data_IF_459740641411
#
_entry.id   IF_459740641411
#
_cell.length_a   1.000
_cell.length_b   1.000
_cell.length_c   1.000
_cell.angle_alpha   90.00
_cell.angle_beta   90.00
_cell.angle_gamma   90.00
#
_symmetry.space_group_name_H-M   'P 1'
#
loop_
_entity.id
_entity.type
_entity.pdbx_description
1 polymer ?
#
# COMPACT_ATOMS: atom_id res chain seq x y z
N UNK A 1 17.35 -7.88 11.78
CA UNK A 1 16.30 -8.55 11.71
C UNK A 1 14.83 -8.15 11.43
N UNK A 2 15.02 -7.35 12.64
CA UNK A 2 13.34 -6.70 12.85
C UNK A 2 13.21 -5.22 12.37
N UNK A 3 13.92 -4.54 11.68
CA UNK A 3 13.66 -3.52 11.43
C UNK A 3 11.84 -3.60 10.02
N UNK A 4 12.29 -5.06 8.89
CA UNK A 4 11.68 -5.27 8.58
C UNK A 4 9.78 -5.20 8.58
N UNK A 5 10.11 -5.71 9.85
CA UNK A 5 8.63 -6.25 10.95
C UNK A 5 8.07 -4.74 11.27
N UNK A 6 9.08 -4.28 12.00
CA UNK A 6 8.50 -2.86 12.96
C UNK A 6 8.22 -1.55 11.32
N UNK A 7 8.73 -1.47 10.17
CA UNK A 7 8.53 -0.72 9.61
C UNK A 7 7.08 -1.08 8.55
N UNK A 8 6.58 -2.75 8.46
CA UNK A 8 5.63 -3.21 7.99
C UNK A 8 4.39 -2.86 9.04
N UNK A 9 4.34 -3.34 10.43
CA UNK A 9 3.54 -3.13 11.33
C UNK A 9 3.55 -1.71 11.29
N UNK A 10 4.17 -0.63 11.39
CA UNK A 10 4.07 0.56 11.42
C UNK A 10 2.95 1.14 10.23
N UNK A 11 3.53 0.57 8.62
CA UNK A 11 2.87 1.02 7.16
C UNK A 11 1.38 0.20 7.81
N UNK A 12 1.02 -0.54 8.25
CA UNK A 12 -0.11 -1.19 8.00
C UNK A 12 -1.25 -1.06 9.02
N UNK A 13 -0.59 -0.28 10.29
CA UNK A 13 -1.50 0.39 11.37
C UNK A 13 -1.65 1.32 10.95
N UNK A 14 -0.76 2.57 10.22
CA UNK A 14 -1.17 3.66 9.69
C UNK A 14 -1.81 3.60 8.84
N UNK A 15 -1.97 2.76 7.74
CA UNK A 15 -3.08 2.57 6.76
C UNK A 15 -4.44 2.39 7.39
N UNK A 16 -4.32 1.47 8.14
CA UNK A 16 -5.86 1.11 9.36
C UNK A 16 -5.93 2.41 10.33
N UNK A 17 -5.31 3.09 10.38
CA UNK A 17 -6.11 4.14 11.82
C UNK A 17 -6.35 5.06 10.31
N UNK A 18 -6.16 5.35 9.33
CA UNK A 18 -6.70 6.33 8.25
C UNK A 18 -7.90 5.79 7.77
N UNK A 19 -8.80 4.79 7.94
CA UNK A 19 -9.55 4.04 7.58
C UNK A 19 -10.57 5.22 8.85
N UNK A 20 -10.43 4.67 9.95
CA UNK A 20 -11.13 5.83 10.71
C UNK A 20 -11.53 6.89 10.92
N UNK A 21 -11.08 7.90 9.93
CA UNK A 21 -11.03 9.16 9.43
C UNK A 21 -11.87 9.52 8.14
N UNK A 22 -12.35 7.79 7.34
CA UNK A 22 -13.28 8.14 6.20
C UNK A 22 -12.34 8.38 5.04
N UNK A 23 -11.23 8.27 4.78
CA UNK A 23 -10.21 9.15 4.04
C UNK A 23 -10.59 8.18 2.43
N UNK A 24 -10.71 6.91 3.11
CA UNK A 24 -11.09 5.99 1.72
C UNK A 24 -12.58 6.78 0.70
N UNK A 25 -13.79 6.83 1.81
CA UNK A 25 -14.47 7.38 1.28
C UNK A 25 -14.65 8.63 0.69
N UNK A 26 -13.79 9.63 1.54
CA UNK A 26 -13.51 10.73 1.05
C UNK A 26 -12.59 10.60 -0.42
N UNK A 27 -11.93 9.88 -1.14
CA UNK A 27 -11.22 9.58 -2.30
C UNK A 27 -12.35 9.00 -3.17
N UNK A 28 -13.20 8.24 -2.75
CA UNK A 28 -14.48 8.00 -3.43
C UNK A 28 -15.27 6.36 -3.40
N UNK A 29 -14.42 5.74 -2.27
CA UNK A 29 -14.81 4.37 -1.99
C UNK A 29 -16.11 4.41 -1.64
N UNK A 30 -17.25 3.53 -1.46
CA UNK A 30 -18.36 3.13 -0.87
C UNK A 30 -18.24 3.46 0.63
N UNK A 31 -19.00 4.43 1.47
CA UNK A 31 -18.84 4.43 2.95
C UNK A 31 -18.80 3.17 3.63
N UNK A 32 -19.63 2.34 2.97
CA UNK A 32 -19.49 0.66 4.33
C UNK A 32 -18.59 -0.31 4.03
N UNK A 33 -17.14 0.39 3.27
CA UNK A 33 -15.78 -0.08 2.74
C UNK A 33 -15.18 0.11 3.54
N UNK A 34 -14.66 1.32 4.42
CA UNK A 34 -13.91 2.31 4.59
C UNK A 34 -12.93 1.01 5.66
N UNK A 35 -13.37 1.08 6.51
CA UNK A 35 -12.35 -0.30 7.74
C UNK A 35 -12.40 -1.83 6.77
N UNK A 36 -13.31 -2.18 6.15
CA UNK A 36 -13.29 -3.51 5.79
C UNK A 36 -11.78 -3.69 4.83
N UNK A 37 -11.82 -2.67 3.51
CA UNK A 37 -10.72 -2.85 2.41
C UNK A 37 -9.20 -2.79 3.22
N UNK A 38 -9.47 -1.72 4.05
CA UNK A 38 -8.09 -1.59 4.70
C UNK A 38 -7.60 -2.49 5.69
N UNK A 39 -8.65 -3.18 6.43
CA UNK A 39 -8.30 -3.92 7.32
C UNK A 39 -7.94 -5.98 6.22
N UNK A 40 -8.45 -6.03 5.14
CA UNK A 40 -8.16 -7.22 3.86
C UNK A 40 -6.31 -6.59 3.72
N UNK A 41 -6.51 -5.47 2.60
CA UNK A 41 -5.32 -4.94 2.06
C UNK A 41 -4.26 -4.68 2.94
N UNK A 42 -4.10 -3.73 4.28
CA UNK A 42 -3.07 -3.34 5.32
C UNK A 42 -2.51 -4.64 5.29
N UNK A 43 -2.81 -5.34 6.03
CA UNK A 43 -2.07 -6.74 6.43
C UNK A 43 -1.30 -7.35 4.74
N UNK A 44 -2.21 -7.57 3.79
CA UNK A 44 -1.32 -8.28 2.74
C UNK A 44 -0.12 -7.47 2.17
N UNK A 45 -0.21 -5.87 2.13
CA UNK A 45 0.68 -4.86 1.89
C UNK A 45 2.04 -5.17 2.72
N UNK A 46 1.66 -5.28 4.16
CA UNK A 46 2.95 -5.10 5.12
C UNK A 46 3.21 -7.14 5.16
N UNK A 47 2.48 -8.08 4.96
CA UNK A 47 3.73 -9.42 4.35
C UNK A 47 4.36 -9.10 3.29
N UNK A 48 4.05 -8.29 2.20
CA UNK A 48 5.06 -7.75 0.78
C UNK A 48 5.69 -7.06 1.39
N UNK A 49 5.86 -6.05 2.12
CA UNK A 49 6.84 -5.04 2.30
C UNK A 49 7.78 -6.21 3.31
N UNK A 50 7.39 -7.23 4.45
CA UNK A 50 8.28 -7.67 5.41
C UNK A 50 9.12 -8.49 4.52
N UNK A 51 8.45 -9.64 3.56
CA UNK A 51 9.31 -10.17 2.58
C UNK A 51 10.16 -9.19 1.85
N UNK A 52 9.70 -8.39 1.33
CA UNK A 52 10.84 -7.33 0.54
C UNK A 52 11.82 -6.80 1.01
N UNK A 53 11.24 -6.24 2.22
CA UNK A 53 12.32 -6.13 3.07
C UNK A 53 13.66 -6.99 3.77
N UNK A 54 13.40 -7.92 3.85
CA UNK A 54 14.20 -9.56 4.56
C UNK A 54 15.17 -9.55 3.25
N UNK A 55 14.85 -9.14 1.75
CA UNK A 55 15.26 -9.62 0.78
C UNK A 55 16.70 -8.26 0.57
N UNK A 56 16.06 -6.98 1.38
CA UNK A 56 16.72 -6.30 0.89
C UNK A 56 16.24 -5.29 -0.20
N UNK A 57 15.12 -5.49 -0.86
CA UNK A 57 14.53 -5.55 -1.71
C UNK A 57 13.89 -4.00 -1.48
N UNK A 58 14.34 -2.42 -0.85
CA UNK A 58 13.24 -1.99 -0.24
C UNK A 58 13.30 -0.75 -1.42
N UNK A 59 13.94 -0.41 -2.24
CA UNK A 59 13.47 0.20 -3.80
C UNK A 59 12.93 -0.39 -4.51
N UNK A 60 12.65 -1.22 -4.84
CA UNK A 60 11.80 -2.48 -5.47
C UNK A 60 10.04 -2.50 -4.86
N UNK A 61 9.84 -2.64 -3.48
CA UNK A 61 8.95 -2.53 -2.62
C UNK A 61 8.68 -1.32 -2.91
N UNK A 62 9.39 -0.09 -2.93
CA UNK A 62 8.20 1.27 -2.60
C UNK A 62 8.14 1.50 -4.04
N UNK A 63 8.84 1.30 -5.19
CA UNK A 63 8.36 1.10 -6.70
C UNK A 63 6.92 0.68 -6.78
N UNK A 64 6.95 -0.95 -6.55
CA UNK A 64 5.70 -1.78 -6.30
C UNK A 64 4.82 -1.05 -5.86
N UNK A 65 4.20 -0.53 -4.68
CA UNK A 65 3.82 0.13 -3.75
C UNK A 65 3.11 1.46 -4.69
N UNK A 66 3.70 2.05 -5.23
CA UNK A 66 3.78 3.35 -5.92
C UNK A 66 2.33 3.06 -7.07
N UNK A 67 3.28 2.03 -7.74
CA UNK A 67 2.48 1.44 -9.76
C UNK A 67 1.56 1.19 -8.60
N UNK A 68 1.52 -0.15 -7.89
CA UNK A 68 -0.19 -0.87 -7.37
C UNK A 68 -0.73 0.43 -7.13
N UNK A 69 -0.80 1.50 -6.24
CA UNK A 69 -1.60 1.73 -5.71
C UNK A 69 -2.11 2.93 -6.85
N UNK A 70 -1.12 3.22 -7.76
CA UNK A 70 -1.78 4.26 -8.96
C UNK A 70 -2.76 3.43 -9.95
N UNK A 71 -2.53 2.27 -10.21
CA UNK A 71 -3.05 1.60 -11.01
C UNK A 71 -4.94 0.76 -10.14
N UNK A 72 -4.07 0.46 -8.90
CA UNK A 72 -6.10 0.44 -7.99
C UNK A 72 -6.54 1.48 -8.36
N UNK A 73 -6.10 2.39 -7.84
CA UNK A 73 -7.24 3.44 -7.96
C UNK A 73 -7.28 3.78 -8.93
N UNK A 74 -6.59 3.89 -10.05
CA UNK A 74 -7.52 4.08 -11.54
C UNK A 74 -8.56 2.99 -11.70
N UNK A 75 -8.37 2.17 -11.07
CA UNK A 75 -9.36 0.99 -11.38
C UNK A 75 -10.39 0.77 -10.96
N UNK A 76 -10.11 1.60 -9.25
CA UNK A 76 -11.49 1.89 -8.26
C UNK A 76 -12.35 2.88 -9.32
N UNK A 77 -12.00 3.99 -9.42
CA UNK A 77 -12.50 5.36 -10.02
C UNK A 77 -13.17 4.88 -11.32
N UNK A 78 -12.84 3.90 -12.11
CA UNK A 78 -13.14 3.17 -13.37
C UNK A 78 -14.62 2.14 -12.85
N UNK A 79 -14.22 1.36 -11.98
CA UNK A 79 -15.47 0.19 -11.56
C UNK A 79 -16.39 1.55 -10.88
N UNK A 80 -15.68 2.44 -10.10
CA UNK A 80 -16.94 2.79 -9.81
C UNK A 80 -18.06 3.80 -10.60
N UNK A 81 -17.58 4.63 -11.45
CA UNK A 81 -18.24 5.11 -12.50
C UNK A 81 -19.12 4.05 -13.87
N UNK A 82 -18.36 3.17 -14.20
CA UNK A 82 -19.05 2.22 -14.59
C UNK A 82 -20.10 1.72 -14.12
N UNK A 83 -19.93 1.07 -12.66
CA UNK A 83 -21.32 0.89 -11.42
C UNK A 83 -22.06 1.59 -11.56
N UNK A 84 -22.36 2.83 -11.14
CA UNK A 84 -23.19 3.66 -11.10
C UNK A 84 -23.66 4.25 -12.59
N UNK A 85 -22.98 4.35 -13.76
CA UNK A 85 -23.63 4.19 -15.07
C UNK A 85 -24.80 3.35 -15.23
N UNK A 86 -24.49 1.60 -14.84
CA UNK A 86 -25.16 0.61 -15.00
C UNK A 86 -26.02 0.70 -13.78
N UNK A 87 -26.29 1.20 -13.00
CA UNK A 87 -27.31 1.29 -11.85
C UNK A 87 -27.00 0.07 -10.91
N UNK A 88 -26.14 0.11 -10.90
CA UNK A 88 -25.11 -1.17 -10.04
C UNK A 88 -25.77 -2.62 -10.59
N UNK A 89 -25.98 -2.75 -11.64
CA UNK A 89 -26.11 -3.93 -12.79
C UNK A 89 -25.03 -4.56 -12.90
N UNK A 90 -24.21 -3.52 -13.27
CA UNK A 90 -22.78 -4.30 -13.81
C UNK A 90 -21.70 -4.78 -12.54
N UNK A 91 -21.71 -5.92 -12.00
CA UNK A 91 -21.22 -6.77 -11.09
C UNK A 91 -19.41 -6.48 -11.74
N UNK A 92 -19.06 -6.93 -12.54
CA UNK A 92 -17.41 -6.48 -12.91
C UNK A 92 -17.48 -5.93 -12.71
N UNK A 93 -17.83 -4.17 -12.38
CA UNK A 93 -17.73 -2.64 -12.46
C UNK A 93 -17.32 -2.77 -10.82
N UNK A 94 -18.40 -3.09 -10.36
CA UNK A 94 -18.62 -2.93 -8.72
C UNK A 94 -17.13 -3.96 -8.02
N UNK A 95 -16.70 -5.11 -8.83
CA UNK A 95 -15.38 -5.89 -8.53
C UNK A 95 -14.66 -4.81 -8.39
N UNK A 96 -14.53 -4.28 -9.16
CA UNK A 96 -12.97 -3.49 -9.60
C UNK A 96 -12.97 -2.44 -8.71
N UNK A 97 -14.44 -1.59 -8.82
CA UNK A 97 -14.78 -0.68 -7.54
C UNK A 97 -14.07 -1.02 -5.90
N UNK A 98 -14.59 -2.14 -5.41
CA UNK A 98 -14.21 -2.54 -4.52
C UNK A 98 -12.83 -3.39 -4.05
N UNK A 99 -12.50 -3.78 -5.31
CA UNK A 99 -10.88 -4.45 -5.09
C UNK A 99 -10.16 -3.63 -5.55
N UNK A 100 -10.34 -2.75 -5.78
CA UNK A 100 -9.53 -1.46 -6.70
C UNK A 100 -8.88 -0.88 -5.41
N UNK A 101 -9.97 -0.60 -4.06
CA UNK A 101 -9.42 -0.46 -2.40
C UNK A 101 -8.95 -0.77 -1.56
N UNK A 102 -9.14 -2.26 -1.93
CA UNK A 102 -7.91 -3.54 -1.46
C UNK A 102 -6.45 -3.21 -1.92
N UNK A 103 -6.56 -3.39 -3.34
CA UNK A 103 -5.30 -2.70 -3.86
C UNK A 103 -4.60 -1.38 -3.22
N UNK A 104 -5.35 -0.34 -3.73
CA UNK A 104 -4.92 0.71 -2.92
C UNK A 104 -3.93 1.10 -1.56
N UNK A 105 -5.42 0.10 -0.45
CA UNK A 105 -4.26 -0.18 0.33
C UNK A 105 -3.05 -0.95 1.16
N UNK A 106 -3.08 -1.70 0.08
CA UNK A 106 -1.96 -2.74 -0.54
C UNK A 106 -0.78 -1.72 -0.78
N UNK A 107 -1.02 -0.97 -1.79
CA UNK A 107 0.00 -0.35 -2.82
C UNK A 107 0.75 0.92 -1.58
N UNK A 108 0.15 1.21 -1.06
CA UNK A 108 -0.02 2.42 -0.01
C UNK A 108 0.54 1.78 1.63
N UNK A 109 0.31 0.68 1.63
CA UNK A 109 1.01 -0.06 2.91
C UNK A 109 2.16 -0.15 3.06
N UNK A 110 2.75 -0.83 1.39
CA UNK A 110 3.93 -1.48 0.77
C UNK A 110 5.12 -0.20 0.53
N UNK A 111 4.33 1.12 0.02
CA UNK A 111 5.04 1.90 -0.39
C UNK A 111 5.54 2.69 0.80
N UNK A 112 4.46 2.98 2.08
CA UNK A 112 5.10 3.67 3.23
C UNK A 112 6.02 2.57 4.30
N UNK A 113 6.07 1.34 3.84
CA UNK A 113 6.55 0.84 4.64
C UNK A 113 8.08 0.42 4.65
N UNK A 114 7.97 0.44 2.83
CA UNK A 114 9.29 0.84 2.20
C UNK A 114 10.30 1.96 2.58
N UNK A 115 9.69 3.33 2.55
CA UNK A 115 9.99 4.54 2.92
C UNK A 115 10.22 4.41 4.61
N UNK A 116 9.21 3.50 5.52
CA UNK A 116 10.23 3.35 6.71
C UNK A 116 11.42 3.26 6.97
N UNK A 117 10.79 1.85 6.34
CA UNK A 117 12.72 0.66 6.19
C UNK A 117 13.61 1.81 5.94
N UNK A 118 13.77 2.51 4.87
CA UNK A 118 14.87 3.21 4.44
C UNK A 118 15.08 4.20 5.00
N UNK A 119 14.51 4.76 6.45
CA UNK A 119 14.49 6.16 6.79
C UNK A 119 15.37 5.81 8.23
N UNK A 120 15.74 4.07 8.46
CA UNK A 120 16.63 3.80 9.76
C UNK A 120 17.68 3.56 9.14
N UNK A 121 18.62 3.35 7.55
CA UNK A 121 19.72 3.24 7.32
C UNK A 121 20.62 4.61 7.64
N UNK A 122 21.38 4.65 8.86
CA UNK A 122 22.44 6.12 8.95
C UNK A 122 23.31 6.07 7.75
N UNK A 123 23.09 7.26 6.98
CA UNK A 123 23.84 7.60 5.77
C UNK A 123 25.45 6.81 5.89
N UNK A 124 25.82 6.59 7.02
CA UNK A 124 27.60 6.54 7.34
C UNK A 124 28.38 4.92 7.00
N UNK A 125 27.39 3.97 5.91
CA UNK A 125 27.90 2.73 5.60
C UNK A 125 28.19 2.93 4.05
N UNK A 126 28.86 3.86 3.67
CA UNK A 126 28.99 4.01 2.28
C UNK A 126 31.23 3.39 2.87
N UNK A 127 30.99 2.24 1.87
CA UNK A 127 32.25 1.36 2.58
C UNK A 127 33.48 2.23 1.97
N UNK A 128 34.67 2.37 3.66
CA UNK A 128 35.67 3.54 3.33
C UNK A 128 36.27 2.49 2.16
N UNK A 129 36.90 3.54 1.24
CA UNK A 129 37.88 3.46 -0.23
C UNK A 129 38.64 2.15 0.52
N UNK A 130 39.35 1.26 -0.30
CA UNK A 130 40.23 0.21 0.05
C UNK A 130 41.11 1.03 -0.18
N UNK A 131 42.75 1.09 1.11
CA UNK A 131 43.71 1.38 1.44
C UNK A 131 44.38 1.42 0.32
N UNK A 132 44.84 2.56 -0.61
CA UNK A 132 46.30 2.66 -1.81
C UNK A 132 46.90 2.33 -1.48
N UNK A 133 47.50 0.89 -2.15
CA UNK A 133 48.61 0.35 -2.27
C UNK A 133 49.94 1.09 -2.88
#
# INVERSE_FOLDING_TARGET
MYRPIISALVGGLFVIAMSWFGLAALAGAHPGWDMQVALIGAPLGALLAMLLGWMERVRAAFIAGVVTSALAYALALRGKAAFAASYAEDQLAGMLWYNGWIGLCVGVTLALSAVLNRASIPAGRRSAPPPLA
#
